data_IF_610655580152
#
_entry.id   IF_610655580152
#
_cell.length_a   1.000
_cell.length_b   1.000
_cell.length_c   1.000
_cell.angle_alpha   90.00
_cell.angle_beta   90.00
_cell.angle_gamma   90.00
#
_symmetry.space_group_name_H-M   'P 1'
#
loop_
_entity.id
_entity.type
_entity.pdbx_description
1 polymer ?
#
# COMPACT_ATOMS: atom_id res chain seq x y z
N UNK A 1 12.76 -7.71 -42.01
CA UNK A 1 11.92 -8.29 -40.75
C UNK A 1 12.69 -9.33 -40.02
N UNK A 2 12.83 -9.73 -39.03
CA UNK A 2 13.97 -10.61 -38.43
C UNK A 2 12.96 -12.05 -38.59
N UNK A 3 13.76 -13.33 -38.15
CA UNK A 3 12.86 -14.65 -38.65
C UNK A 3 12.37 -14.52 -37.51
N UNK A 4 11.11 -15.23 -37.32
CA UNK A 4 9.60 -15.15 -35.34
C UNK A 4 10.78 -15.92 -35.21
N UNK A 5 11.52 -16.48 -35.14
CA UNK A 5 12.21 -17.33 -34.38
C UNK A 5 13.09 -16.30 -33.18
N UNK A 6 14.27 -16.01 -33.71
CA UNK A 6 15.03 -15.34 -33.02
C UNK A 6 14.64 -14.07 -32.00
N UNK A 7 12.81 -13.40 -32.59
CA UNK A 7 12.31 -12.50 -31.85
C UNK A 7 11.13 -13.04 -30.92
N UNK A 8 11.18 -14.06 -30.88
CA UNK A 8 10.65 -15.22 -30.03
C UNK A 8 11.28 -15.45 -28.99
N UNK A 9 12.64 -15.68 -29.23
CA UNK A 9 13.44 -16.09 -28.05
C UNK A 9 14.07 -14.69 -27.45
N UNK A 10 14.38 -13.69 -27.84
CA UNK A 10 14.25 -12.14 -27.40
C UNK A 10 13.40 -11.89 -26.56
N UNK A 11 12.29 -11.85 -26.83
CA UNK A 11 11.15 -11.75 -26.01
C UNK A 11 10.69 -12.62 -24.64
N UNK A 12 11.18 -13.85 -25.15
CA UNK A 12 11.66 -14.78 -23.86
C UNK A 12 12.32 -14.25 -23.03
N UNK A 13 13.64 -13.52 -23.38
CA UNK A 13 14.73 -13.52 -22.66
C UNK A 13 14.53 -11.73 -21.70
N UNK A 14 13.76 -11.42 -22.62
CA UNK A 14 13.68 -9.62 -22.08
C UNK A 14 12.30 -10.32 -21.05
N UNK A 15 11.30 -11.04 -21.01
CA UNK A 15 10.80 -10.87 -19.85
C UNK A 15 11.32 -12.28 -18.69
N UNK A 16 12.39 -12.82 -18.95
CA UNK A 16 13.02 -13.40 -17.49
C UNK A 16 14.08 -11.80 -16.66
N UNK A 17 14.00 -11.01 -17.95
CA UNK A 17 15.25 -10.07 -17.35
C UNK A 17 13.70 -8.93 -16.36
N UNK A 18 12.54 -8.66 -16.83
CA UNK A 18 11.97 -7.82 -15.96
C UNK A 18 11.71 -8.32 -14.67
N UNK A 19 12.26 -10.10 -14.25
CA UNK A 19 12.56 -10.43 -12.71
C UNK A 19 13.08 -9.30 -12.06
N UNK A 20 13.63 -8.75 -12.64
CA UNK A 20 14.87 -7.57 -12.23
C UNK A 20 14.08 -6.51 -11.25
N UNK A 21 13.15 -6.44 -11.22
CA UNK A 21 11.91 -5.36 -10.96
C UNK A 21 12.08 -5.90 -9.08
N UNK A 22 11.56 -7.09 -8.99
CA UNK A 22 11.94 -7.25 -7.63
C UNK A 22 13.34 -6.71 -6.77
N UNK A 23 14.23 -7.11 -7.47
CA UNK A 23 15.34 -6.21 -6.68
C UNK A 23 15.52 -4.97 -6.59
N UNK A 24 14.90 -4.47 -7.40
CA UNK A 24 14.97 -2.77 -7.34
C UNK A 24 13.82 -2.13 -6.36
N UNK A 25 12.69 -3.03 -6.15
CA UNK A 25 11.59 -2.86 -5.54
C UNK A 25 12.24 -2.88 -3.81
N UNK A 26 13.38 -3.89 -3.72
CA UNK A 26 13.68 -4.29 -2.34
C UNK A 26 14.78 -2.95 -2.40
N UNK A 27 15.45 -3.14 -3.03
CA UNK A 27 16.51 -2.00 -2.93
C UNK A 27 15.98 -0.53 -2.66
N UNK A 28 15.14 0.07 -3.64
CA UNK A 28 14.51 1.35 -3.57
C UNK A 28 13.24 1.32 -2.28
N UNK A 29 12.13 0.28 -1.66
CA UNK A 29 11.68 0.57 -0.79
C UNK A 29 11.72 -0.22 0.69
N UNK A 30 12.87 -1.05 0.54
CA UNK A 30 13.23 -1.59 1.85
C UNK A 30 14.79 -0.80 2.32
N UNK A 31 16.06 -1.11 1.16
CA UNK A 31 17.30 -0.54 1.12
C UNK A 31 17.58 0.41 1.63
N UNK A 32 16.94 1.65 0.99
CA UNK A 32 17.15 3.14 0.57
C UNK A 32 16.46 3.71 1.79
N UNK A 33 14.99 3.57 2.27
CA UNK A 33 14.77 4.08 3.63
C UNK A 33 15.60 3.67 4.70
N UNK A 34 16.03 2.58 4.79
CA UNK A 34 17.14 2.16 5.91
C UNK A 34 18.26 2.79 5.70
N UNK A 35 18.97 3.06 4.42
CA UNK A 35 20.19 3.91 4.39
C UNK A 35 20.19 5.54 4.61
N UNK A 36 19.14 5.48 4.13
CA UNK A 36 18.54 7.54 4.41
C UNK A 36 18.42 7.70 5.84
N UNK A 37 18.07 6.89 6.97
CA UNK A 37 17.97 7.60 8.05
C UNK A 37 19.88 6.96 8.81
N UNK A 38 20.27 6.61 8.49
CA UNK A 38 21.68 6.39 8.65
C UNK A 38 22.91 7.06 8.58
N UNK A 39 22.65 7.71 6.67
CA UNK A 39 23.48 8.24 6.04
C UNK A 39 22.89 10.08 5.68
N UNK A 40 23.42 10.74 6.53
CA UNK A 40 23.26 12.36 6.20
C UNK A 40 23.60 12.76 4.85
N UNK A 41 24.44 12.03 4.15
CA UNK A 41 24.29 12.36 2.44
C UNK A 41 24.05 11.14 1.67
N UNK A 42 22.91 10.62 1.59
CA UNK A 42 21.73 10.30 0.89
C UNK A 42 21.36 10.21 -0.71
N UNK A 43 21.77 11.36 -1.17
CA UNK A 43 21.52 11.91 -2.18
C UNK A 43 21.71 11.02 -3.55
N UNK A 44 22.94 10.28 -3.94
CA UNK A 44 22.97 9.11 -4.12
C UNK A 44 22.29 7.88 -4.59
N UNK A 45 21.37 7.29 -3.70
CA UNK A 45 20.16 6.97 -3.23
C UNK A 45 19.21 6.80 -5.06
N UNK A 46 18.77 8.61 -4.57
CA UNK A 46 17.97 8.47 -5.47
C UNK A 46 18.40 9.08 -6.97
N UNK A 47 19.53 9.67 -7.32
CA UNK A 47 20.17 9.03 -8.70
C UNK A 47 20.39 7.56 -8.62
N UNK A 48 20.60 6.72 -8.56
CA UNK A 48 20.63 4.91 -8.36
C UNK A 48 18.88 4.72 -8.50
N UNK A 49 17.96 5.20 -8.01
CA UNK A 49 16.54 5.09 -8.39
C UNK A 49 16.27 5.74 -9.87
N UNK A 50 17.18 6.78 -10.42
CA UNK A 50 16.42 7.14 -11.65
C UNK A 50 17.31 6.48 -12.58
N UNK A 51 18.16 5.19 -12.50
CA UNK A 51 18.93 4.84 -13.38
C UNK A 51 17.63 3.35 -13.33
N UNK A 52 17.29 3.29 -12.19
CA UNK A 52 16.17 1.74 -11.99
C UNK A 52 15.03 2.32 -13.03
N UNK A 53 14.49 3.48 -12.67
CA UNK A 53 13.52 3.86 -13.92
C UNK A 53 13.98 4.20 -15.10
N UNK A 54 15.09 4.27 -15.98
CA UNK A 54 15.75 4.29 -17.19
C UNK A 54 15.42 2.65 -17.27
N UNK A 55 15.95 1.87 -16.69
CA UNK A 55 15.64 0.61 -17.10
C UNK A 55 14.16 -0.51 -17.36
N UNK A 56 13.49 0.22 -16.24
CA UNK A 56 11.97 0.22 -16.38
C UNK A 56 11.49 0.55 -17.61
N UNK A 57 11.46 1.51 -18.08
CA UNK A 57 11.37 2.19 -19.21
C UNK A 57 11.85 1.53 -20.85
N UNK A 58 13.32 1.37 -20.57
CA UNK A 58 13.66 0.66 -21.44
C UNK A 58 13.18 -0.59 -21.59
N UNK A 59 12.94 -1.79 -20.51
CA UNK A 59 12.55 -2.79 -20.81
C UNK A 59 11.06 -2.77 -21.21
N UNK A 60 10.06 -1.60 -20.91
CA UNK A 60 8.70 -1.51 -21.36
C UNK A 60 8.75 -1.23 -22.95
N UNK A 61 9.74 -0.44 -23.53
CA UNK A 61 9.82 0.29 -24.81
C UNK A 61 10.08 -1.00 -25.44
N UNK A 62 11.06 -2.16 -25.21
CA UNK A 62 11.55 -3.21 -26.06
C UNK A 62 10.63 -4.02 -26.05
N UNK A 63 9.81 -4.44 -25.05
CA UNK A 63 8.16 -4.88 -25.52
C UNK A 63 7.37 -4.58 -26.76
N UNK A 64 7.59 -3.33 -26.39
CA UNK A 64 6.56 -2.60 -27.48
C UNK A 64 7.35 -2.98 -28.82
N UNK A 65 8.28 -2.37 -28.92
CA UNK A 65 8.76 -2.21 -30.43
C UNK A 65 8.70 -4.01 -30.76
N UNK A 66 8.91 -4.99 -29.67
CA UNK A 66 9.21 -6.01 -30.19
C UNK A 66 7.62 -6.86 -30.80
N UNK A 67 7.06 -6.33 -29.57
CA UNK A 67 5.36 -6.96 -30.55
C UNK A 67 4.49 -5.93 -31.48
N UNK A 68 5.41 -4.83 -32.05
CA UNK A 68 5.07 -4.08 -33.23
C UNK A 68 5.20 -4.39 -34.66
N UNK A 69 3.86 -5.04 -35.19
CA UNK A 69 4.32 -5.32 -37.01
C UNK A 69 4.89 -4.69 -37.64
N UNK A 70 5.52 -3.84 -36.72
CA UNK A 70 6.27 -2.63 -38.00
C UNK A 70 7.83 -2.63 -37.33
N UNK A 71 8.73 -3.69 -37.53
CA UNK A 71 9.69 -3.62 -36.85
C UNK A 71 10.84 -2.43 -37.33
N UNK A 72 11.61 -2.28 -36.27
CA UNK A 72 12.66 -1.16 -36.54
C UNK A 72 13.89 -1.39 -36.10
N UNK A 73 14.21 -1.59 -37.31
CA UNK A 73 15.77 -2.34 -36.18
C UNK A 73 16.71 -1.67 -35.54
N UNK A 74 16.35 -0.15 -35.82
CA UNK A 74 17.90 1.26 -35.53
C UNK A 74 17.33 1.71 -34.39
N UNK A 75 16.16 1.50 -34.38
CA UNK A 75 15.23 1.77 -33.20
C UNK A 75 15.48 0.95 -31.94
N UNK A 76 15.31 -0.65 -32.19
CA UNK A 76 15.74 -1.86 -31.47
C UNK A 76 16.81 -1.85 -30.92
N UNK A 77 18.10 -1.52 -31.57
CA UNK A 77 19.67 -1.60 -31.60
C UNK A 77 19.97 -0.35 -30.29
N UNK A 78 19.33 0.77 -30.41
CA UNK A 78 19.57 1.47 -29.45
C UNK A 78 19.18 1.30 -28.28
N UNK A 79 17.97 1.25 -28.52
CA UNK A 79 16.77 0.40 -27.12
C UNK A 79 17.96 -0.80 -26.22
N UNK A 80 18.15 -1.55 -27.13
CA UNK A 80 18.98 -2.74 -26.60
C UNK A 80 20.22 -2.30 -26.01
N UNK A 81 20.88 -1.20 -26.67
CA UNK A 81 22.35 -0.78 -25.88
C UNK A 81 22.23 -0.13 -24.81
N UNK A 82 21.16 0.96 -24.71
CA UNK A 82 20.94 1.90 -23.45
C UNK A 82 20.49 0.87 -22.85
N UNK A 83 19.50 -0.02 -22.53
CA UNK A 83 19.35 -0.96 -21.53
C UNK A 83 20.41 -1.34 -21.07
N UNK A 84 21.30 -2.13 -21.85
CA UNK A 84 22.46 -2.63 -21.18
C UNK A 84 23.43 -1.81 -20.26
N UNK A 85 23.75 -0.60 -21.47
CA UNK A 85 24.36 0.55 -20.10
C UNK A 85 23.79 0.74 -18.99
N UNK A 86 22.57 1.03 -18.92
CA UNK A 86 21.68 1.17 -17.68
C UNK A 86 21.89 0.16 -16.46
N UNK A 87 21.87 -0.93 -17.03
CA UNK A 87 21.67 -2.14 -16.14
C UNK A 87 23.23 -2.18 -15.46
N UNK A 88 24.27 -2.00 -16.39
CA UNK A 88 25.13 -2.52 -16.18
C UNK A 88 26.26 -1.21 -15.45
N UNK A 89 24.90 -0.05 -15.20
CA UNK A 89 25.66 1.30 -14.25
C UNK A 89 24.44 1.28 -13.20
N UNK A 90 23.58 0.75 -12.91
CA UNK A 90 23.01 0.00 -12.18
C UNK A 90 23.85 -0.76 -10.84
N UNK A 91 24.40 -2.01 -11.32
CA UNK A 91 24.90 -3.01 -11.11
C UNK A 91 26.12 -2.70 -10.39
N UNK A 92 27.09 -1.34 -11.59
CA UNK A 92 28.29 -1.06 -11.05
C UNK A 92 28.15 -0.18 -9.45
N UNK A 93 27.26 0.60 -9.58
CA UNK A 93 27.14 1.92 -8.26
C UNK A 93 27.02 0.69 -7.20
N UNK A 94 25.74 -0.20 -7.43
CA UNK A 94 25.29 -1.16 -6.49
C UNK A 94 27.09 -1.90 -5.69
N UNK A 95 27.51 -2.82 -6.66
CA UNK A 95 28.62 -3.41 -6.02
C UNK A 95 29.74 -2.58 -5.74
N UNK A 96 30.48 -1.75 -6.16
CA UNK A 96 31.35 -0.55 -6.16
C UNK A 96 31.07 0.81 -5.18
N UNK A 97 30.09 1.10 -5.11
CA UNK A 97 29.79 1.92 -4.02
C UNK A 97 28.53 1.87 -2.95
N UNK A 98 27.81 1.59 -3.45
CA UNK A 98 26.32 1.16 -2.37
C UNK A 98 26.64 0.02 -1.21
N UNK A 99 26.92 -0.91 -1.92
CA UNK A 99 27.48 -2.07 -1.01
C UNK A 99 28.88 -2.45 -0.20
N UNK A 100 29.99 -1.46 -0.70
CA UNK A 100 30.65 -1.07 0.18
C UNK A 100 30.40 -0.03 1.24
N UNK A 101 30.00 0.78 0.73
CA UNK A 101 29.52 2.39 1.83
C UNK A 101 28.86 1.42 2.79
N UNK A 102 27.37 0.84 2.51
CA UNK A 102 26.86 -0.09 3.82
C UNK A 102 27.88 -0.72 4.87
N UNK A 103 28.67 -1.71 3.99
CA UNK A 103 29.24 -2.58 4.69
C UNK A 103 30.24 -1.97 5.84
N UNK A 104 30.95 -0.49 5.16
CA UNK A 104 31.60 0.09 6.23
C UNK A 104 31.24 0.89 7.06
N UNK A 105 29.77 1.23 7.24
CA UNK A 105 28.81 1.49 7.85
C UNK A 105 28.57 0.85 9.31
N UNK A 106 28.93 -0.50 9.10
CA UNK A 106 29.36 -1.65 10.45
C UNK A 106 27.57 -2.19 10.79
N UNK A 107 26.37 -2.29 10.24
CA UNK A 107 24.95 -2.42 10.26
C UNK A 107 24.92 -3.77 9.98
N UNK A 108 24.96 -5.21 11.19
CA UNK A 108 24.59 -6.28 11.12
C UNK A 108 23.61 -6.57 12.17
N UNK A 109 22.96 -6.09 12.62
CA UNK A 109 21.78 -6.74 13.57
C UNK A 109 20.45 -6.21 13.00
N UNK A 110 20.67 -5.19 12.31
CA UNK A 110 18.88 -4.08 11.60
C UNK A 110 18.88 -4.79 10.24
N UNK A 111 19.85 -5.35 9.61
CA UNK A 111 19.84 -6.39 8.14
C UNK A 111 18.51 -7.29 8.17
N UNK A 112 18.98 -8.43 9.01
CA UNK A 112 17.98 -9.31 8.95
C UNK A 112 16.49 -8.95 9.44
N UNK A 113 16.10 -8.02 10.03
CA UNK A 113 14.72 -7.41 9.90
C UNK A 113 14.48 -7.12 8.35
N UNK A 114 15.23 -6.22 7.53
CA UNK A 114 14.62 -6.15 6.14
C UNK A 114 14.53 -7.46 5.03
N UNK A 115 15.02 -8.63 5.78
CA UNK A 115 15.01 -9.79 5.17
C UNK A 115 13.58 -10.51 5.25
N UNK A 116 12.82 -10.19 5.57
CA UNK A 116 11.77 -10.74 5.94
C UNK A 116 10.80 -9.97 5.67
N UNK A 117 10.98 -8.69 5.04
CA UNK A 117 10.24 -7.40 4.32
C UNK A 117 10.52 -7.83 2.98
N UNK A 118 11.77 -8.20 2.72
CA UNK A 118 12.10 -8.91 1.00
C UNK A 118 11.30 -9.64 0.93
N UNK A 119 11.03 -10.52 1.73
CA UNK A 119 10.58 -11.62 1.10
C UNK A 119 9.02 -11.65 0.57
N UNK A 120 8.40 -10.97 0.98
CA UNK A 120 7.26 -10.47 0.82
C UNK A 120 6.90 -9.66 -0.92
N UNK A 121 8.26 -9.50 -1.13
CA UNK A 121 8.53 -9.20 -2.67
C UNK A 121 8.84 -9.84 -3.39
N UNK A 122 10.00 -10.63 -2.93
CA UNK A 122 10.68 -12.17 -3.61
C UNK A 122 11.91 -11.64 -4.31
N UNK A 123 12.63 -12.26 -4.62
CA UNK A 123 13.67 -12.69 -5.23
C UNK A 123 14.28 -12.50 -6.53
N UNK A 124 15.18 -12.11 -7.05
CA UNK A 124 15.61 -11.92 -8.56
C UNK A 124 16.79 -12.65 -9.02
N UNK A 125 16.60 -13.85 -9.83
CA UNK A 125 18.07 -14.31 -10.17
C UNK A 125 18.77 -15.06 -8.80
N UNK A 126 18.37 -15.15 -7.92
CA UNK A 126 18.36 -15.61 -6.92
C UNK A 126 17.19 -16.59 -6.04
N UNK A 127 18.04 -17.87 -5.23
CA UNK A 127 17.43 -18.72 -4.78
C UNK A 127 17.14 -17.61 -3.14
N UNK A 128 15.89 -17.75 -2.43
CA UNK A 128 15.39 -16.75 -1.39
C UNK A 128 16.70 -17.21 -0.29
N UNK A 129 17.64 -16.35 0.41
CA UNK A 129 18.21 -16.13 1.28
C UNK A 129 17.71 -17.40 2.24
N UNK A 130 18.02 -18.11 3.20
CA UNK A 130 17.46 -18.66 4.25
C UNK A 130 17.82 -17.73 5.24
N UNK A 131 16.29 -17.39 6.02
CA UNK A 131 16.20 -16.64 7.24
C UNK A 131 17.14 -17.48 8.29
N UNK A 132 18.10 -17.16 8.72
CA UNK A 132 18.54 -17.43 10.02
C UNK A 132 18.56 -17.48 11.49
N UNK A 133 16.94 -16.25 11.56
CA UNK A 133 16.30 -16.16 12.72
C UNK A 133 15.09 -17.23 13.20
N UNK A 134 15.25 -17.42 14.18
CA UNK A 134 14.17 -18.16 15.07
C UNK A 134 13.31 -16.86 15.63
N UNK A 135 12.20 -17.42 15.43
CA UNK A 135 11.20 -15.66 16.23
C UNK A 135 11.54 -15.65 17.40
N UNK A 136 12.12 -14.93 18.08
CA UNK A 136 12.59 -14.09 19.35
C UNK A 136 11.59 -12.99 19.15
N UNK A 137 10.49 -12.93 19.37
CA UNK A 137 9.54 -12.02 19.89
C UNK A 137 9.99 -11.33 21.22
N UNK A 138 9.94 -9.73 21.23
CA UNK A 138 10.43 -8.83 22.15
C UNK A 138 11.91 -8.57 22.20
N UNK A 139 11.75 -7.21 21.67
CA UNK A 139 12.81 -6.19 22.48
C UNK A 139 11.46 -4.75 23.01
N UNK A 140 11.19 -5.03 23.74
CA UNK A 140 11.02 -4.03 24.58
C UNK A 140 11.89 -3.33 24.90
N UNK A 141 11.98 -1.59 24.22
CA UNK A 141 12.41 -0.43 24.53
C UNK A 141 11.73 0.52 25.20
N UNK A 142 11.61 0.55 26.82
CA UNK A 142 11.25 1.43 27.40
C UNK A 142 11.82 2.66 27.55
N UNK A 143 11.91 3.86 26.14
CA UNK A 143 12.14 5.46 27.12
C UNK A 143 10.80 5.91 27.00
N UNK A 144 10.36 6.28 28.27
CA UNK A 144 9.52 7.18 28.43
C UNK A 144 8.87 8.71 27.52
N UNK A 145 8.08 8.59 26.89
CA UNK A 145 7.60 9.72 26.53
C UNK A 145 6.34 9.98 25.16
N UNK A 146 5.17 10.14 25.51
CA UNK A 146 3.99 9.69 25.03
C UNK A 146 3.95 8.14 24.29
N UNK A 147 2.69 7.53 24.87
CA UNK A 147 2.04 5.88 24.49
C UNK A 147 1.69 6.30 23.26
N UNK A 148 2.25 6.02 22.47
CA UNK A 148 1.98 5.65 21.02
C UNK A 148 1.40 4.14 20.88
N UNK A 149 0.88 3.82 19.85
CA UNK A 149 -0.17 2.43 19.81
C UNK A 149 1.01 2.02 18.89
N UNK A 150 1.51 0.97 19.24
CA UNK A 150 2.56 0.15 17.45
C UNK A 150 1.39 -0.53 17.19
N UNK A 151 1.77 -0.57 15.80
CA UNK A 151 1.19 -1.50 14.61
C UNK A 151 1.84 -2.28 14.27
N UNK A 152 1.69 -3.18 13.06
CA UNK A 152 2.59 -3.79 12.16
C UNK A 152 3.35 -3.49 11.35
N UNK A 153 2.94 -2.33 11.02
CA UNK A 153 3.28 -1.39 9.82
C UNK A 153 3.91 -0.08 10.52
N UNK A 154 3.92 0.33 11.68
CA UNK A 154 4.52 1.75 12.27
C UNK A 154 4.23 1.60 13.85
N UNK A 155 3.97 3.13 13.90
CA UNK A 155 3.64 3.55 15.51
C UNK A 155 2.71 4.93 15.06
N UNK A 156 1.88 5.23 15.96
CA UNK A 156 1.18 6.42 15.96
C UNK A 156 0.51 6.85 17.20
N UNK A 157 0.56 8.09 17.92
CA UNK A 157 -0.23 8.80 18.65
C UNK A 157 -1.96 8.62 18.38
N UNK A 158 -2.36 8.28 19.69
CA UNK A 158 -3.89 8.54 19.82
C UNK A 158 -4.03 9.49 19.15
N UNK A 159 -3.94 10.74 19.24
CA UNK A 159 -4.02 12.11 18.50
C UNK A 159 -3.75 11.92 16.93
N UNK A 160 -2.88 11.36 16.11
CA UNK A 160 -2.44 11.01 15.08
C UNK A 160 -3.95 10.00 14.47
N UNK A 161 -4.04 9.03 15.25
CA UNK A 161 -5.06 8.13 15.06
C UNK A 161 -6.70 9.01 15.00
N UNK A 162 -6.77 9.80 15.17
CA UNK A 162 -7.98 10.70 15.38
C UNK A 162 -7.75 11.68 14.55
N UNK A 163 -7.00 12.02 14.63
CA UNK A 163 -6.85 13.10 13.25
C UNK A 163 -6.54 12.74 11.64
N UNK A 164 -6.15 11.23 11.41
CA UNK A 164 -6.45 10.01 10.33
C UNK A 164 -7.54 9.76 10.58
N UNK A 165 -8.69 9.53 11.15
CA UNK A 165 -9.57 8.90 10.95
C UNK A 165 -10.80 10.29 10.42
N UNK A 166 -10.36 11.74 11.39
CA UNK A 166 -11.31 12.80 11.09
C UNK A 166 -11.09 13.67 9.56
N UNK A 167 -9.61 12.90 8.80
CA UNK A 167 -9.45 13.62 7.76
C UNK A 167 -9.59 12.37 6.41
N UNK A 168 -10.17 11.33 6.45
CA UNK A 168 -10.90 10.43 5.77
C UNK A 168 -11.69 11.11 5.33
N UNK A 169 -12.24 10.41 3.90
CA UNK A 169 -13.20 11.21 3.23
C UNK A 169 -14.66 10.19 3.02
N UNK A 170 -15.17 9.79 4.69
CA UNK A 170 -15.03 9.11 5.19
C UNK A 170 -16.06 9.15 6.43
N UNK A 171 -17.54 9.03 6.75
CA UNK A 171 -17.64 8.70 7.99
C UNK A 171 -17.60 7.13 8.70
N UNK A 172 -16.84 7.30 9.65
CA UNK A 172 -16.52 5.71 10.56
C UNK A 172 -17.38 5.69 11.72
N UNK A 173 -18.27 4.71 11.92
CA UNK A 173 -18.45 4.53 13.50
C UNK A 173 -18.19 2.76 13.20
N UNK A 174 -17.76 2.82 14.83
CA UNK A 174 -17.42 1.23 15.32
C UNK A 174 -17.81 0.88 16.62
N UNK A 175 -18.88 -0.39 16.20
CA UNK A 175 -19.67 -1.11 16.96
C UNK A 175 -18.73 -2.50 17.60
N UNK A 176 -18.52 -2.51 18.66
CA UNK A 176 -18.27 -4.11 19.38
C UNK A 176 -18.91 -5.13 19.41
N UNK A 177 -17.98 -6.35 20.14
CA UNK A 177 -18.78 -7.53 19.83
C UNK A 177 -19.90 -7.48 20.74
N UNK A 178 -20.62 -6.73 21.50
CA UNK A 178 -21.37 -6.38 22.26
C UNK A 178 -23.08 -5.61 21.74
N UNK A 179 -22.57 -5.34 20.33
CA UNK A 179 -23.43 -4.11 19.60
C UNK A 179 -23.29 -3.16 20.40
N UNK A 180 -22.27 -2.09 20.70
CA UNK A 180 -22.05 -1.47 21.65
C UNK A 180 -21.77 -0.09 20.83
N UNK A 181 -21.86 0.98 20.65
CA UNK A 181 -21.02 2.17 19.92
C UNK A 181 -20.09 2.28 20.68
N UNK A 182 -18.52 1.80 20.10
CA UNK A 182 -17.54 2.19 21.18
C UNK A 182 -16.82 3.74 20.42
N UNK A 183 -16.96 4.28 19.02
CA UNK A 183 -16.38 4.92 17.98
C UNK A 183 -16.88 5.84 17.12
N UNK A 184 -17.34 7.07 16.57
CA UNK A 184 -17.77 7.44 15.29
C UNK A 184 -16.38 8.33 15.14
N UNK A 185 -16.21 9.03 13.85
CA UNK A 185 -15.03 10.23 13.49
C UNK A 185 -16.09 11.19 13.45
N UNK A 186 -15.86 12.44 13.55
CA UNK A 186 -16.08 13.81 13.57
C UNK A 186 -15.84 14.64 12.25
N UNK A 187 -15.38 14.15 10.99
CA UNK A 187 -14.87 15.20 9.96
C UNK A 187 -15.56 16.20 9.84
N UNK A 188 -14.99 17.34 9.35
CA UNK A 188 -15.92 18.33 9.40
C UNK A 188 -16.80 18.40 7.93
N UNK A 189 -17.24 18.05 7.18
CA UNK A 189 -18.19 17.57 6.30
C UNK A 189 -19.10 16.04 6.67
N UNK A 190 -19.91 16.04 7.60
CA UNK A 190 -20.54 14.79 7.99
C UNK A 190 -21.89 14.79 7.09
N UNK A 191 -22.07 13.39 6.64
CA UNK A 191 -23.46 12.70 6.25
C UNK A 191 -24.23 12.76 7.33
N UNK A 192 -24.08 11.90 8.38
CA UNK A 192 -24.96 11.83 9.83
C UNK A 192 -24.36 12.05 10.68
N UNK A 193 -25.20 13.04 11.24
CA UNK A 193 -24.73 13.58 12.47
C UNK A 193 -24.93 12.60 13.95
N UNK A 194 -23.59 12.85 14.52
CA UNK A 194 -23.90 12.28 15.83
C UNK A 194 -23.13 12.54 17.06
N UNK A 195 -23.84 12.09 18.18
CA UNK A 195 -23.54 13.10 19.31
C UNK A 195 -22.85 11.98 20.46
N UNK A 196 -21.99 12.54 20.78
CA UNK A 196 -21.18 12.06 21.93
C UNK A 196 -22.34 11.28 23.20
N UNK A 197 -23.60 11.37 22.93
CA UNK A 197 -24.61 10.38 23.95
C UNK A 197 -25.18 9.10 23.04
N UNK A 198 -24.10 8.94 21.63
CA UNK A 198 -24.25 7.69 21.54
C UNK A 198 -23.52 6.59 21.53
N UNK A 199 -22.26 7.04 22.22
CA UNK A 199 -21.27 6.08 23.36
C UNK A 199 -21.45 5.30 24.13
N UNK A 200 -20.97 4.15 23.80
CA UNK A 200 -22.06 2.90 24.98
C UNK A 200 -23.09 2.42 24.87
N UNK A 201 -24.24 3.29 24.33
CA UNK A 201 -25.65 2.92 23.56
C UNK A 201 -25.74 1.52 22.74
N UNK A 202 -26.17 0.12 22.56
CA UNK A 202 -26.60 -0.61 21.70
C UNK A 202 -26.71 -0.23 20.40
N UNK A 203 -26.55 -0.12 19.55
CA UNK A 203 -27.01 -0.10 17.75
C UNK A 203 -28.09 0.19 18.01
N UNK A 204 -28.94 -0.96 17.89
CA UNK A 204 -30.27 -0.94 17.84
C UNK A 204 -31.16 0.32 18.04
N UNK A 205 -31.14 0.82 19.64
CA UNK A 205 -31.47 1.99 19.92
C UNK A 205 -31.28 3.55 19.37
N UNK A 206 -29.86 3.40 18.36
CA UNK A 206 -29.46 4.12 17.84
C UNK A 206 -30.42 4.88 16.43
N UNK A 207 -31.11 3.29 16.29
CA UNK A 207 -32.17 3.51 14.61
C UNK A 207 -33.66 3.60 14.93
N UNK A 208 -34.29 4.22 14.02
CA UNK A 208 -35.82 4.29 14.26
C UNK A 208 -36.46 2.23 13.99
N UNK A 209 -37.58 2.38 14.80
CA UNK A 209 -38.31 1.12 15.06
C UNK A 209 -37.96 0.08 13.40
N UNK A 210 -38.61 0.95 12.61
CA UNK A 210 -38.55 0.65 11.27
C UNK A 210 -37.54 0.40 10.53
N UNK A 211 -36.38 -0.09 10.72
CA UNK A 211 -34.84 -0.15 10.19
C UNK A 211 -34.38 -0.99 11.18
N UNK A 212 -35.08 -1.19 12.34
CA UNK A 212 -34.14 -2.12 13.20
C UNK A 212 -33.84 -3.84 13.20
N UNK A 213 -34.60 -4.12 12.57
CA UNK A 213 -34.78 -5.24 12.19
C UNK A 213 -33.53 -5.99 11.18
N UNK A 214 -33.57 -4.54 10.31
CA UNK A 214 -32.32 -4.66 9.26
C UNK A 214 -31.32 -4.92 9.93
N UNK A 215 -31.13 -3.96 10.78
CA UNK A 215 -29.66 -3.70 11.74
C UNK A 215 -29.77 -5.41 12.23
N UNK A 216 -30.37 -5.99 13.32
CA UNK A 216 -30.25 -7.01 13.68
C UNK A 216 -30.14 -8.35 12.65
N UNK A 217 -30.57 -8.35 11.72
CA UNK A 217 -30.01 -9.06 10.32
C UNK A 217 -28.65 -9.14 9.91
N UNK A 218 -28.68 -8.03 9.87
CA UNK A 218 -26.60 -7.44 9.70
C UNK A 218 -26.16 -7.95 10.65
N UNK A 219 -25.81 -7.84 11.97
CA UNK A 219 -25.37 -8.24 12.59
C UNK A 219 -25.43 -10.04 13.05
N UNK A 220 -26.48 -10.13 12.81
CA UNK A 220 -26.31 -11.61 13.08
C UNK A 220 -25.30 -12.68 12.47
N UNK A 221 -25.79 -11.87 10.62
CA UNK A 221 -24.68 -12.71 9.63
C UNK A 221 -23.88 -12.70 10.10
N UNK A 222 -23.20 -11.25 10.53
CA UNK A 222 -21.84 -11.14 10.67
C UNK A 222 -21.37 -11.82 11.77
N UNK A 223 -22.45 -12.15 12.80
CA UNK A 223 -21.38 -12.98 14.44
C UNK A 223 -21.47 -13.97 13.47
N UNK A 224 -22.19 -14.95 13.10
CA UNK A 224 -22.54 -16.71 11.98
C UNK A 224 -21.51 -16.39 11.40
N UNK A 225 -20.80 -15.58 10.65
CA UNK A 225 -19.92 -15.64 9.60
C UNK A 225 -20.89 -16.02 8.16
N UNK A 226 -22.20 -15.74 8.01
CA UNK A 226 -22.64 -16.13 6.65
C UNK A 226 -22.30 -14.70 5.83
N UNK A 227 -22.03 -13.40 6.58
CA UNK A 227 -21.56 -12.58 5.52
C UNK A 227 -20.29 -11.71 6.05
N UNK A 228 -19.55 -11.48 5.60
CA UNK A 228 -18.49 -10.04 6.00
C UNK A 228 -19.13 -8.60 5.47
N UNK A 229 -19.71 -8.55 4.75
CA UNK A 229 -20.19 -7.17 4.20
C UNK A 229 -21.70 -6.86 3.93
N UNK A 230 -22.21 -6.00 4.30
CA UNK A 230 -23.34 -5.54 3.47
C UNK A 230 -23.26 -4.34 2.89
N UNK A 231 -23.66 -3.64 1.76
CA UNK A 231 -24.16 -2.49 1.41
C UNK A 231 -25.24 -1.29 1.30
N UNK A 232 -25.53 -0.50 0.78
CA UNK A 232 -26.17 -0.04 0.72
C UNK A 232 -26.02 1.75 0.21
N UNK A 233 -27.13 2.16 -1.22
CA UNK A 233 -26.81 3.67 -1.48
C UNK A 233 -27.86 3.90 -1.95
N UNK A 234 -28.05 5.47 -1.37
CA UNK A 234 -29.25 6.15 -1.10
C UNK A 234 -28.92 7.57 -1.64
N UNK A 235 -29.68 8.42 -2.50
CA UNK A 235 -30.26 9.86 -2.52
C UNK A 235 -30.48 10.19 -1.07
N UNK A 236 -29.21 10.94 -0.89
CA UNK A 236 -29.92 11.77 0.94
C UNK A 236 -29.30 13.43 0.79
N UNK A 237 -30.58 13.92 0.61
CA UNK A 237 -30.02 15.68 0.14
C UNK A 237 -29.27 16.31 -1.00
N UNK A 238 -28.68 16.49 -1.03
CA UNK A 238 -27.68 16.56 -2.50
C UNK A 238 -26.31 15.71 -2.49
N UNK A 239 -26.29 14.88 -1.81
CA UNK A 239 -25.50 14.02 -1.73
C UNK A 239 -25.68 12.61 -2.74
N UNK A 240 -24.71 11.32 -2.92
CA UNK A 240 -25.45 10.19 -3.28
C UNK A 240 -24.53 9.49 -2.22
N UNK A 241 -25.40 8.65 -1.07
CA UNK A 241 -24.19 8.18 0.30
C UNK A 241 -24.07 6.95 0.00
N UNK A 242 -22.94 6.35 -0.08
CA UNK A 242 -22.81 4.91 -0.06
C UNK A 242 -22.22 4.47 1.28
N UNK A 243 -23.14 3.70 1.73
CA UNK A 243 -23.31 2.97 3.13
C UNK A 243 -22.89 1.52 3.25
N UNK A 244 -21.44 1.37 3.77
CA UNK A 244 -20.92 -0.02 3.77
C UNK A 244 -20.92 -0.31 5.65
N UNK A 245 -21.25 -1.81 5.70
CA UNK A 245 -20.93 -2.45 6.96
C UNK A 245 -19.93 -3.38 7.25
N UNK A 246 -19.23 -3.52 7.69
CA UNK A 246 -17.82 -4.68 7.77
C UNK A 246 -18.04 -5.50 9.29
N UNK A 247 -17.90 -6.87 9.17
CA UNK A 247 -17.62 -8.02 10.28
C UNK A 247 -16.13 -7.70 10.56
N UNK A 248 -15.53 -6.76 11.39
CA UNK A 248 -14.61 -6.59 11.98
C UNK A 248 -14.13 -7.89 12.20
N UNK A 249 -12.47 -8.65 12.25
CA UNK A 249 -12.22 -10.35 13.19
C UNK A 249 -10.88 -9.67 13.33
N UNK A 250 -10.91 -10.47 14.38
CA UNK A 250 -9.29 -10.69 14.71
C UNK A 250 -8.38 -11.83 13.62
N UNK A 251 -6.93 -12.34 13.68
CA UNK A 251 -6.41 -13.07 12.88
C UNK A 251 -6.72 -14.80 13.32
N UNK A 252 -7.29 -15.11 14.25
CA UNK A 252 -7.88 -16.29 14.22
C UNK A 252 -9.40 -16.19 13.71
N UNK A 253 -10.12 -14.83 12.99
CA UNK A 253 -11.25 -15.25 12.56
C UNK A 253 -12.10 -14.87 13.50
N UNK A 254 -12.03 -14.19 14.64
CA UNK A 254 -13.23 -13.98 15.61
C UNK A 254 -14.27 -12.91 15.49
N UNK A 255 -15.29 -12.96 15.60
CA UNK A 255 -15.94 -11.94 15.46
C UNK A 255 -15.35 -10.40 16.71
N UNK A 256 -15.06 -9.36 15.97
CA UNK A 256 -14.36 -8.23 17.04
C UNK A 256 -15.85 -6.79 17.21
N UNK A 257 -16.72 -7.22 16.06
CA UNK A 257 -17.30 -5.57 15.97
C UNK A 257 -17.64 -5.59 14.52
N UNK A 258 -17.95 -4.54 14.65
CA UNK A 258 -19.33 -4.31 13.11
C UNK A 258 -18.17 -2.35 12.77
N UNK A 259 -17.76 -2.46 11.95
CA UNK A 259 -17.07 -1.59 11.38
C UNK A 259 -18.50 -0.24 10.08
N UNK A 260 -19.02 0.17 10.46
CA UNK A 260 -20.10 1.75 9.55
C UNK A 260 -19.14 2.43 8.93
N UNK A 261 -19.20 2.44 7.36
CA UNK A 261 -18.46 3.43 6.69
C UNK A 261 -19.26 3.88 6.11
N UNK A 262 -19.56 5.16 5.85
CA UNK A 262 -20.50 6.38 5.01
C UNK A 262 -19.49 7.27 4.22
N UNK A 263 -19.60 7.02 3.09
CA UNK A 263 -18.62 8.02 1.85
C UNK A 263 -19.69 8.91 1.05
N UNK A 264 -19.82 9.97 1.11
CA UNK A 264 -20.86 10.76 -0.65
C UNK A 264 -19.53 10.46 -1.17
N UNK A 265 -20.35 9.68 -2.50
CA UNK A 265 -19.80 9.05 -4.11
C UNK A 265 -20.45 10.23 -4.85
N UNK A 266 -20.81 11.48 -4.73
CA UNK A 266 -21.37 11.94 -5.99
C UNK A 266 -20.52 12.34 -6.74
N UNK A 267 -19.10 13.00 -6.31
CA UNK A 267 -18.12 13.19 -6.91
C UNK A 267 -17.48 12.65 -7.65
N UNK A 268 -17.24 10.93 -6.81
CA UNK A 268 -16.76 10.20 -7.08
C UNK A 268 -17.58 9.88 -8.95
N UNK A 269 -18.72 9.53 -8.62
CA UNK A 269 -19.73 8.84 -9.62
C UNK A 269 -19.48 9.76 -11.60
N UNK A 270 -18.84 11.26 -10.80
CA UNK A 270 -18.97 12.01 -12.47
C UNK A 270 -17.79 11.73 -12.45
N UNK A 271 -16.45 11.42 -12.29
CA UNK A 271 -15.32 11.12 -12.67
C UNK A 271 -15.16 10.32 -13.93
N UNK A 272 -14.62 10.95 -15.05
CA UNK A 272 -14.22 10.52 -16.51
C UNK A 272 -12.77 10.86 -16.91
N UNK A 273 -12.21 9.70 -17.88
CA UNK A 273 -10.96 10.05 -18.49
C UNK A 273 -10.13 9.68 -17.23
N UNK A 274 -9.13 10.30 -17.12
CA UNK A 274 -7.76 9.88 -16.44
C UNK A 274 -6.98 11.27 -15.91
N UNK A 275 -6.81 11.16 -14.78
CA UNK A 275 -5.97 12.37 -14.30
C UNK A 275 -4.28 11.97 -13.79
N UNK A 276 -3.60 12.26 -14.36
CA UNK A 276 -2.65 11.52 -13.62
C UNK A 276 -1.17 12.52 -12.77
N UNK A 277 -1.62 13.76 -13.34
CA UNK A 277 -0.99 15.08 -13.11
C UNK A 277 -1.39 15.90 -12.31
N UNK A 278 -1.09 16.42 -11.21
CA UNK A 278 -1.61 17.45 -10.36
C UNK A 278 -2.03 18.71 -11.23
N UNK A 279 -3.11 19.43 -11.03
CA UNK A 279 -3.30 20.88 -11.63
C UNK A 279 -4.30 21.21 -10.14
N UNK A 280 -3.30 21.81 -9.50
CA UNK A 280 -3.99 23.37 -8.87
C UNK A 280 -4.05 24.64 -9.66
N UNK A 281 -4.95 24.53 -10.17
CA UNK A 281 -5.68 26.15 -10.60
C UNK A 281 -5.59 26.83 -8.98
N UNK A 282 -5.43 28.13 -9.14
CA UNK A 282 -5.36 28.97 -7.99
C UNK A 282 -6.48 28.88 -8.21
N UNK A 283 -7.09 28.19 -6.62
CA UNK A 283 -8.35 28.20 -5.68
C UNK A 283 -7.68 28.55 -4.63
N UNK A 284 -8.02 30.02 -4.48
CA UNK A 284 -7.74 30.64 -3.02
C UNK A 284 -8.74 30.86 -2.52
#
# INVERSE_FOLDING_TARGET
>A
VPPPEPLAAFRKQIKVLTTVEKHYQITENILFPFLEKLWPAHRCLQVLWSVHDDVREGLRELEVVTHAGNWDLKRFNRLTGDLFFNMATAIFREEKILIPALVHTGVTADLDELLDEAAEIGWSFIQAPVSTKKKISGTDKSEKQHLNVAFATGSLSPEQIELIFNHLPLDITFVDESDRVLYFSTPPKRTFTRTNAVIGRTVQNCHPPESVWMVEKILEAFKKGDQDVASFWIPFKDQFVYIQYYAVRDKEGNYRGTLEVTQDVKEIRELKGERRLLHWENEK
#
